data_IF_037945057288
#
_entry.id   IF_037945057288
#
_cell.length_a   1.000
_cell.length_b   1.000
_cell.length_c   1.000
_cell.angle_alpha   90.00
_cell.angle_beta   90.00
_cell.angle_gamma   90.00
#
_symmetry.space_group_name_H-M   'P 1'
#
loop_
_entity.id
_entity.type
_entity.pdbx_description
1 polymer ?
#
# COMPACT_ATOMS: atom_id res chain seq x y z
N UNK A 1 -16.14 30.06 -13.12
CA UNK A 1 -15.96 28.43 -12.95
C UNK A 1 -15.98 27.06 -14.10
N UNK A 2 -14.21 27.07 -13.96
CA UNK A 2 -13.85 25.83 -14.96
C UNK A 2 -14.45 24.40 -14.58
N UNK A 3 -15.06 24.17 -15.71
CA UNK A 3 -15.72 22.35 -15.49
C UNK A 3 -13.92 21.95 -15.64
N UNK A 4 -14.28 21.16 -14.74
CA UNK A 4 -12.68 19.78 -14.28
C UNK A 4 -13.61 19.06 -15.12
N UNK A 5 -12.89 18.35 -16.05
CA UNK A 5 -13.38 17.53 -16.90
C UNK A 5 -12.40 16.50 -16.09
N UNK A 6 -13.26 15.56 -15.65
CA UNK A 6 -12.56 13.98 -15.59
C UNK A 6 -12.27 13.28 -16.26
N UNK A 7 -10.91 12.37 -16.54
CA UNK A 7 -10.64 11.35 -17.61
C UNK A 7 -11.96 10.44 -17.71
N UNK A 8 -12.73 9.93 -18.50
CA UNK A 8 -13.67 9.23 -18.90
C UNK A 8 -12.95 7.87 -18.84
N UNK A 9 -11.61 7.96 -19.12
CA UNK A 9 -10.87 6.40 -19.07
C UNK A 9 -11.33 5.30 -18.05
N UNK A 10 -11.76 4.22 -18.09
CA UNK A 10 -11.61 3.43 -16.84
C UNK A 10 -10.42 3.21 -17.03
N UNK A 11 -10.05 3.16 -15.13
CA UNK A 11 -8.02 2.48 -15.60
C UNK A 11 -8.41 1.09 -16.09
N UNK A 12 -7.52 1.26 -17.27
CA UNK A 12 -6.87 -0.34 -17.46
C UNK A 12 -5.06 -0.81 -16.54
N UNK A 13 -5.50 -1.30 -15.72
CA UNK A 13 -4.30 -2.04 -15.02
C UNK A 13 -2.85 -2.56 -16.15
N UNK A 14 -3.09 -2.92 -17.06
CA UNK A 14 -2.60 -2.92 -18.15
C UNK A 14 -2.00 -1.98 -19.12
N UNK A 15 -2.33 -0.73 -19.27
CA UNK A 15 -1.83 0.81 -19.47
C UNK A 15 -0.55 0.63 -19.47
N UNK A 16 0.38 0.01 -18.75
CA UNK A 16 2.00 0.03 -18.76
C UNK A 16 2.15 -2.25 -18.74
N UNK A 17 2.89 -2.38 -20.15
CA UNK A 17 3.52 -3.22 -20.69
C UNK A 17 3.84 -4.29 -19.78
N UNK A 18 5.09 -3.64 -19.13
CA UNK A 18 6.12 -3.61 -18.33
C UNK A 18 5.75 -4.98 -17.39
N UNK A 19 4.64 -4.75 -16.89
CA UNK A 19 4.51 -5.75 -15.54
C UNK A 19 3.78 -7.28 -16.43
N UNK A 20 3.40 -7.50 -17.88
CA UNK A 20 2.98 -8.21 -18.51
C UNK A 20 4.47 -8.88 -19.29
N UNK A 21 5.38 -7.84 -19.46
CA UNK A 21 6.56 -9.11 -19.87
C UNK A 21 7.17 -9.76 -19.10
N UNK A 22 7.40 -8.79 -17.41
CA UNK A 22 7.90 -9.64 -16.45
C UNK A 22 7.32 -10.86 -15.78
N UNK A 23 6.17 -11.02 -16.06
CA UNK A 23 5.16 -12.52 -15.99
C UNK A 23 4.97 -13.02 -16.86
N UNK A 24 5.32 -12.57 -18.19
CA UNK A 24 5.50 -13.88 -20.03
C UNK A 24 7.22 -14.14 -19.10
N UNK A 25 8.32 -13.65 -19.13
CA UNK A 25 9.56 -13.91 -18.56
C UNK A 25 9.43 -15.06 -17.68
N UNK A 26 8.75 -14.86 -16.39
CA UNK A 26 7.99 -15.94 -15.39
C UNK A 26 7.96 -16.84 -15.75
N UNK A 27 6.97 -16.85 -16.97
CA UNK A 27 6.13 -18.01 -17.45
C UNK A 27 7.07 -18.51 -17.92
N UNK A 28 8.21 -18.07 -18.98
CA UNK A 28 8.76 -18.75 -20.31
C UNK A 28 9.86 -19.77 -19.54
N UNK A 29 10.43 -18.98 -18.47
CA UNK A 29 11.73 -19.77 -17.37
C UNK A 29 10.96 -20.85 -16.79
N UNK A 30 9.79 -20.92 -16.50
CA UNK A 30 8.65 -21.89 -15.54
C UNK A 30 8.48 -21.54 -14.11
N UNK A 31 9.28 -20.45 -13.50
CA UNK A 31 9.05 -19.87 -12.25
C UNK A 31 7.81 -18.86 -11.83
N UNK A 32 6.88 -18.99 -13.26
CA UNK A 32 6.01 -17.61 -12.53
C UNK A 32 4.90 -18.62 -11.45
N UNK A 33 5.07 -20.47 -11.25
CA UNK A 33 4.17 -20.28 -10.08
C UNK A 33 5.21 -20.32 -8.19
N UNK A 34 6.27 -20.13 -8.64
CA UNK A 34 6.75 -19.83 -7.36
C UNK A 34 6.40 -19.19 -6.14
N UNK A 35 6.41 -19.41 -5.43
CA UNK A 35 5.95 -18.53 -4.11
C UNK A 35 6.97 -17.50 -3.86
N UNK A 36 6.61 -16.42 -4.08
CA UNK A 36 7.17 -15.27 -3.40
C UNK A 36 6.67 -14.63 -2.23
N UNK A 37 7.61 -13.70 -1.63
CA UNK A 37 6.81 -12.63 -0.84
C UNK A 37 7.50 -10.87 -0.75
N UNK A 38 6.62 -10.55 -0.95
CA UNK A 38 7.24 -9.08 -1.58
C UNK A 38 6.22 -7.78 -0.67
N UNK A 39 7.51 -6.99 -0.36
CA UNK A 39 6.78 -5.37 0.62
C UNK A 39 6.72 -4.55 -0.66
N UNK A 40 5.67 -3.60 -0.10
CA UNK A 40 5.42 -2.64 -1.16
C UNK A 40 6.04 -1.46 -0.16
N UNK A 41 7.69 -1.02 -1.05
CA UNK A 41 8.48 0.26 0.10
C UNK A 41 7.87 1.28 -1.17
N UNK A 42 8.05 2.79 0.25
CA UNK A 42 7.88 3.92 0.16
C UNK A 42 8.58 4.76 0.90
N UNK A 43 9.16 5.89 0.30
CA UNK A 43 9.89 6.92 1.25
C UNK A 43 9.19 8.21 1.28
N UNK A 44 8.65 8.51 2.47
CA UNK A 44 8.29 9.66 2.47
C UNK A 44 8.72 10.77 2.56
N UNK A 45 7.74 11.81 1.66
CA UNK A 45 8.81 12.99 1.73
C UNK A 45 9.15 13.85 3.08
N UNK A 46 7.71 13.73 4.23
CA UNK A 46 8.22 14.03 5.38
C UNK A 46 8.70 12.91 6.20
N UNK A 47 8.20 13.26 7.86
CA UNK A 47 8.53 11.89 9.14
C UNK A 47 7.45 11.13 9.05
N UNK A 48 6.42 10.68 7.55
CA UNK A 48 5.77 9.03 8.24
C UNK A 48 4.73 9.69 6.60
N UNK A 49 4.13 8.30 6.16
CA UNK A 49 3.54 8.01 5.41
C UNK A 49 1.74 7.81 6.06
N UNK A 50 1.19 8.35 5.13
CA UNK A 50 -0.39 7.53 5.37
C UNK A 50 -0.84 6.47 4.60
N UNK A 51 -1.07 5.54 4.86
CA UNK A 51 -1.14 4.04 4.35
C UNK A 51 -2.95 4.60 3.94
N UNK A 52 -2.83 4.54 2.50
CA UNK A 52 -4.15 5.28 1.67
C UNK A 52 -4.56 3.97 0.48
N UNK A 53 -5.96 3.74 -0.13
CA UNK A 53 -5.97 3.01 -1.20
C UNK A 53 -6.36 1.18 -0.81
N UNK A 54 -6.43 1.10 0.21
CA UNK A 54 -6.21 -0.47 0.23
C UNK A 54 -7.93 -0.84 0.05
N UNK A 55 -9.06 0.05 0.34
CA UNK A 55 -10.44 -0.51 -0.42
C UNK A 55 -10.48 -0.39 -1.54
N UNK A 56 -9.48 0.81 -2.41
CA UNK A 56 -9.38 0.80 -3.56
C UNK A 56 -8.88 -0.87 -4.61
N UNK A 57 -7.41 -0.71 -3.75
CA UNK A 57 -7.13 -2.38 -4.63
C UNK A 57 -8.23 -3.91 -4.10
N UNK A 58 -8.87 -3.74 -3.18
CA UNK A 58 -9.82 -4.82 -3.02
C UNK A 58 -11.00 -4.58 -3.83
N UNK A 59 -11.64 -3.17 -4.12
CA UNK A 59 -12.64 -3.31 -5.20
C UNK A 59 -12.03 -3.45 -6.43
N UNK A 60 -10.73 -3.28 -6.56
CA UNK A 60 -10.08 -3.34 -8.41
C UNK A 60 -9.79 -5.00 -8.16
N UNK A 61 -9.66 -5.89 -7.45
CA UNK A 61 -9.19 -7.33 -7.55
C UNK A 61 -10.37 -7.93 -7.55
N UNK A 62 -11.64 -7.00 -6.97
CA UNK A 62 -13.25 -8.13 -6.79
C UNK A 62 -13.33 -8.03 -8.52
N UNK A 63 -13.49 -7.26 -9.52
CA UNK A 63 -13.64 -6.97 -10.38
C UNK A 63 -12.09 -7.39 -11.81
N UNK A 64 -10.98 -8.02 -10.89
CA UNK A 64 -9.48 -8.38 -11.79
C UNK A 64 -10.35 -9.48 -12.44
N UNK A 65 -10.34 -9.36 -13.95
CA UNK A 65 -10.05 -10.60 -15.08
C UNK A 65 -9.58 -9.75 -15.96
N UNK A 66 -8.90 -11.03 -17.12
CA UNK A 66 -8.35 -10.71 -18.25
C UNK A 66 -9.59 -10.79 -19.04
N UNK A 67 -10.45 -9.75 -19.72
CA UNK A 67 -11.29 -10.16 -20.68
C UNK A 67 -10.97 -10.86 -21.99
N UNK A 68 -12.03 -11.13 -22.70
CA UNK A 68 -11.48 -11.33 -24.30
C UNK A 68 -10.87 -10.30 -25.30
N UNK A 69 -11.68 -9.29 -25.07
CA UNK A 69 -11.25 -8.16 -25.53
C UNK A 69 -9.77 -7.73 -25.43
N UNK A 70 -9.61 -7.60 -23.69
CA UNK A 70 -7.87 -6.75 -23.35
C UNK A 70 -6.98 -8.47 -24.15
N UNK A 71 -7.11 -9.54 -24.13
CA UNK A 71 -6.32 -10.55 -24.59
C UNK A 71 -6.36 -10.79 -25.87
N UNK A 72 -6.90 -10.41 -26.48
CA UNK A 72 -6.90 -9.64 -28.21
C UNK A 72 -6.16 -8.87 -28.23
N UNK A 73 -6.80 -7.77 -27.70
CA UNK A 73 -5.29 -6.65 -27.68
C UNK A 73 -4.60 -6.72 -27.68
N UNK A 74 -3.66 -7.25 -26.26
CA UNK A 74 -2.54 -8.22 -25.93
C UNK A 74 -1.73 -8.85 -27.15
N UNK A 75 -2.52 -9.80 -27.96
CA UNK A 75 -1.87 -10.75 -28.45
C UNK A 75 -1.91 -9.80 -30.17
N UNK A 76 -2.20 -8.80 -30.45
CA UNK A 76 -1.91 -7.48 -31.76
C UNK A 76 -1.17 -7.10 -31.57
N UNK A 77 -0.12 -6.88 -30.29
CA UNK A 77 0.67 -6.11 -30.09
C UNK A 77 1.84 -6.74 -30.62
N UNK A 78 2.79 -6.30 -31.55
CA UNK A 78 3.58 -6.59 -32.46
C UNK A 78 5.17 -6.09 -31.89
N UNK A 79 5.99 -6.41 -31.97
CA UNK A 79 7.42 -5.75 -32.30
C UNK A 79 8.04 -4.85 -33.79
N UNK A 80 9.02 -4.19 -33.56
CA UNK A 80 8.99 -3.42 -34.65
C UNK A 80 9.54 -4.03 -36.40
N UNK A 81 9.33 -5.77 -35.93
CA UNK A 81 9.42 -6.37 -37.15
C UNK A 81 8.13 -7.09 -37.42
N UNK A 82 6.84 -6.73 -36.60
CA UNK A 82 5.70 -7.20 -36.74
C UNK A 82 5.18 -8.48 -36.40
N UNK A 83 6.55 -8.91 -35.29
CA UNK A 83 6.15 -10.47 -34.85
C UNK A 83 5.48 -10.18 -33.32
N UNK A 84 4.27 -11.15 -32.92
CA UNK A 84 3.45 -10.89 -31.63
C UNK A 84 4.86 -10.99 -30.71
N UNK A 85 4.64 -9.60 -29.65
CA UNK A 85 5.66 -9.44 -28.24
C UNK A 85 4.62 -10.77 -27.35
N UNK A 86 3.56 -11.02 -27.31
CA UNK A 86 3.41 -12.38 -26.46
C UNK A 86 3.04 -13.51 -26.85
N UNK A 87 3.31 -14.46 -26.48
CA UNK A 87 3.30 -16.06 -26.66
C UNK A 87 1.78 -16.62 -26.22
N UNK A 88 1.32 -17.07 -27.32
CA UNK A 88 -0.05 -17.80 -27.76
C UNK A 88 0.04 -18.40 -25.81
N UNK A 89 0.35 -19.64 -26.09
CA UNK A 89 0.76 -20.31 -24.56
C UNK A 89 0.57 -19.24 -23.27
N UNK A 90 0.88 -18.18 -22.96
CA UNK A 90 1.11 -16.89 -22.01
C UNK A 90 -0.68 -16.75 -22.35
N UNK A 91 -0.95 -16.03 -22.93
CA UNK A 91 -1.94 -15.62 -23.15
C UNK A 91 -3.40 -16.74 -23.08
N UNK A 92 -2.91 -17.94 -23.19
CA UNK A 92 -3.90 -18.70 -22.93
C UNK A 92 -3.98 -19.18 -21.55
N UNK A 93 -2.91 -18.87 -20.66
CA UNK A 93 -2.45 -18.94 -19.36
C UNK A 93 -3.22 -17.92 -18.40
N UNK A 94 -3.01 -16.40 -18.69
CA UNK A 94 -3.94 -15.28 -18.47
C UNK A 94 -5.43 -14.95 -18.47
N UNK A 95 -5.97 -15.97 -19.54
CA UNK A 95 -7.13 -16.18 -19.82
C UNK A 95 -7.76 -16.75 -19.11
N UNK A 96 -6.72 -17.85 -18.13
CA UNK A 96 -7.47 -18.64 -17.23
C UNK A 96 -6.81 -18.63 -16.20
N UNK A 97 -6.21 -17.42 -15.69
CA UNK A 97 -5.89 -16.58 -14.49
C UNK A 97 -6.91 -16.64 -13.52
N UNK A 98 -6.52 -17.34 -12.39
CA UNK A 98 -7.32 -17.07 -10.98
C UNK A 98 -6.18 -16.83 -10.11
N UNK A 99 -6.56 -15.46 -9.73
CA UNK A 99 -5.74 -14.52 -8.44
C UNK A 99 -6.02 -15.70 -7.69
N UNK A 100 -4.09 -15.96 -6.65
CA UNK A 100 -4.20 -16.83 -5.72
C UNK A 100 -2.92 -16.01 -4.88
N UNK A 101 -2.89 -14.86 -4.85
CA UNK A 101 -1.87 -14.08 -3.72
C UNK A 101 -2.89 -13.84 -2.94
N UNK A 102 -1.87 -13.78 -1.50
CA UNK A 102 -2.46 -13.11 -0.31
C UNK A 102 -1.57 -11.52 -0.11
N UNK A 103 -2.66 -10.70 0.31
CA UNK A 103 -2.10 -9.34 0.46
C UNK A 103 -2.31 -8.65 2.03
N UNK A 104 -1.99 -8.46 2.75
CA UNK A 104 -2.14 -7.96 3.76
C UNK A 104 -1.47 -6.27 3.25
N UNK A 105 -2.19 -5.23 4.17
CA UNK A 105 -1.99 -3.68 4.04
C UNK A 105 -2.00 -2.92 5.39
N UNK A 106 -1.60 -2.23 5.51
CA UNK A 106 -1.47 -1.27 6.62
C UNK A 106 -3.04 -0.27 6.18
N UNK A 107 -3.70 -0.55 7.12
CA UNK A 107 -5.05 -0.33 7.69
C UNK A 107 -4.89 1.54 6.86
N UNK A 108 -6.41 1.66 6.34
CA UNK A 108 -6.12 3.41 5.40
C UNK A 108 -6.45 4.22 7.01
N UNK A 109 -5.94 5.42 6.74
CA UNK A 109 -5.63 6.01 7.36
C UNK A 109 -4.51 6.03 8.36
N UNK A 110 -3.80 5.23 8.61
CA UNK A 110 -2.86 4.30 9.59
C UNK A 110 -1.31 5.71 9.28
N UNK A 111 -0.99 6.02 10.44
CA UNK A 111 0.20 6.47 10.31
C UNK A 111 1.28 5.81 10.09
N UNK A 112 2.40 5.34 8.80
CA UNK A 112 3.46 4.31 9.13
C UNK A 112 4.80 5.58 8.89
N UNK A 113 5.65 4.76 9.82
CA UNK A 113 7.21 5.20 10.27
C UNK A 113 7.60 5.05 8.76
N UNK A 114 9.03 5.51 8.30
CA UNK A 114 9.96 5.52 7.60
C UNK A 114 10.49 3.87 7.27
N UNK A 115 10.62 3.15 6.61
CA UNK A 115 11.51 1.77 6.43
C UNK A 115 9.82 0.72 6.97
N UNK A 116 8.36 1.14 7.15
CA UNK A 116 7.73 0.42 7.51
C UNK A 116 7.22 -0.04 5.95
N UNK A 117 6.65 -0.82 5.58
CA UNK A 117 6.27 -1.28 4.04
C UNK A 117 4.39 -1.36 4.10
N UNK A 118 4.32 -0.47 2.69
CA UNK A 118 2.74 -0.22 2.34
C UNK A 118 1.84 -1.52 2.55
N UNK A 119 1.91 -2.41 2.05
CA UNK A 119 1.68 -3.74 1.68
C UNK A 119 2.48 -5.25 1.48
N UNK A 120 2.22 -6.12 2.53
CA UNK A 120 2.80 -7.20 2.39
C UNK A 120 2.10 -8.15 0.83
N UNK A 121 2.73 -9.02 0.21
CA UNK A 121 2.21 -10.02 -0.89
C UNK A 121 2.94 -10.75 -0.61
N UNK A 122 2.29 -12.01 -0.97
CA UNK A 122 2.94 -13.31 -0.83
C UNK A 122 2.00 -13.90 -2.43
N UNK A 123 2.62 -14.79 -2.79
CA UNK A 123 2.26 -15.91 -4.12
C UNK A 123 2.47 -16.04 -4.67
N UNK A 124 2.19 -16.76 -6.46
CA UNK A 124 3.13 -16.86 -7.10
C UNK A 124 3.67 -15.30 -8.30
N UNK A 125 4.97 -15.86 -8.49
CA UNK A 125 5.79 -14.60 -8.60
C UNK A 125 5.17 -13.45 -9.73
N UNK A 126 4.50 -14.54 -11.03
CA UNK A 126 3.94 -13.53 -11.99
C UNK A 126 2.89 -13.25 -11.84
N UNK A 127 1.68 -13.56 -11.01
CA UNK A 127 0.40 -12.74 -10.39
C UNK A 127 0.68 -11.90 -9.53
N UNK A 128 2.37 -11.79 -8.56
CA UNK A 128 2.59 -10.60 -8.07
C UNK A 128 2.99 -9.33 -9.09
N UNK A 129 3.41 -9.69 -9.91
CA UNK A 129 4.47 -9.25 -11.13
C UNK A 129 3.12 -8.43 -11.75
N UNK A 130 1.90 -9.38 -12.11
CA UNK A 130 0.55 -8.50 -13.11
C UNK A 130 -0.11 -7.99 -12.49
N UNK A 131 0.20 -7.69 -10.83
CA UNK A 131 -0.49 -6.97 -10.16
C UNK A 131 0.11 -5.79 -9.93
N UNK A 132 1.61 -5.30 -10.11
CA UNK A 132 2.79 -4.24 -9.96
C UNK A 132 1.92 -3.00 -10.16
N UNK A 133 1.57 -2.96 -11.42
CA UNK A 133 0.73 -1.82 -11.62
C UNK A 133 -0.75 -1.27 -10.79
N UNK A 134 -1.04 -2.11 -10.25
CA UNK A 134 -2.70 -1.76 -8.96
C UNK A 134 -1.87 -1.57 -7.95
N UNK A 135 -0.41 -2.26 -7.53
CA UNK A 135 -0.21 -1.48 -6.31
C UNK A 135 0.28 -0.60 -6.18
N UNK A 136 1.01 0.08 -7.67
CA UNK A 136 1.78 1.63 -7.61
C UNK A 136 0.50 2.43 -7.75
N UNK A 137 -0.47 2.26 -8.44
CA UNK A 137 -1.48 3.54 -8.90
C UNK A 137 -2.36 3.35 -7.47
N UNK A 138 -2.80 1.96 -6.72
CA UNK A 138 -4.19 1.95 -6.57
C UNK A 138 -3.33 2.22 -4.55
N UNK A 139 -2.35 1.91 -4.05
CA UNK A 139 -1.55 2.14 -2.89
C UNK A 139 -0.44 3.30 -2.67
N UNK A 140 0.73 2.77 -3.81
CA UNK A 140 1.10 3.39 -3.26
C UNK A 140 1.11 5.10 -3.68
N UNK A 141 0.52 5.22 -5.26
CA UNK A 141 0.03 6.85 -5.15
C UNK A 141 -1.19 7.45 -4.20
N UNK A 142 -2.13 6.69 -4.15
CA UNK A 142 -2.99 7.08 -2.94
C UNK A 142 -2.44 7.35 -1.83
N UNK A 143 -0.91 6.39 -1.31
CA UNK A 143 -0.48 6.87 -0.25
C UNK A 143 0.40 7.84 0.05
N UNK A 144 0.77 8.29 -1.56
CA UNK A 144 1.76 9.82 -1.70
C UNK A 144 0.95 10.95 -1.11
N UNK A 145 -0.11 10.97 -2.04
CA UNK A 145 -0.95 11.98 -1.94
C UNK A 145 -1.71 12.20 -0.85
N UNK A 146 -2.33 11.06 0.15
CA UNK A 146 -2.31 11.13 1.22
C UNK A 146 -1.54 12.00 2.16
N UNK A 147 -0.36 11.62 2.30
CA UNK A 147 1.04 12.01 3.22
C UNK A 147 1.43 12.99 2.60
N UNK A 148 1.19 13.83 1.47
CA UNK A 148 1.46 15.04 1.21
C UNK A 148 0.35 15.90 1.84
N UNK A 149 -1.24 15.86 1.94
CA UNK A 149 -2.23 16.67 2.74
C UNK A 149 -2.07 16.14 4.19
N UNK A 150 -1.17 15.34 4.52
CA UNK A 150 -1.22 15.27 6.15
C UNK A 150 0.25 15.85 6.72
N UNK A 151 1.04 15.80 6.11
CA UNK A 151 2.36 16.51 6.21
C UNK A 151 2.03 17.85 5.97
N UNK A 152 1.39 18.51 4.79
CA UNK A 152 0.81 19.99 4.98
C UNK A 152 0.75 20.35 6.46
N UNK A 153 -0.66 19.76 6.91
CA UNK A 153 -1.43 20.06 7.96
C UNK A 153 -0.69 19.84 9.20
N UNK A 154 0.31 18.64 9.00
CA UNK A 154 1.30 18.34 10.29
C UNK A 154 2.16 19.96 10.95
N UNK A 155 2.78 20.09 9.74
CA UNK A 155 3.68 21.19 9.44
C UNK A 155 2.96 22.66 10.06
N UNK A 156 1.56 22.64 9.83
CA UNK A 156 1.00 23.88 10.09
C UNK A 156 0.46 23.56 11.52
N UNK A 157 0.66 22.84 12.18
CA UNK A 157 -0.23 22.14 13.83
C UNK A 157 -1.72 22.10 13.55
N UNK A 158 -2.14 21.87 12.90
CA UNK A 158 -4.05 21.80 12.36
C UNK A 158 -4.46 20.51 12.32
N UNK A 159 -5.57 20.29 13.15
CA UNK A 159 -6.17 18.76 13.50
C UNK A 159 -7.68 18.90 13.09
N UNK A 160 -7.95 20.04 13.11
CA UNK A 160 -9.19 20.12 13.19
C UNK A 160 -10.02 19.59 11.67
N UNK A 161 -11.41 19.00 12.26
CA UNK A 161 -12.25 18.73 10.81
C UNK A 161 -12.61 20.40 10.06
N UNK A 162 -12.57 20.12 8.65
CA UNK A 162 -13.08 21.13 8.31
C UNK A 162 -14.10 20.79 7.49
N UNK A 163 -15.18 21.50 6.67
CA UNK A 163 -16.36 21.39 6.22
C UNK A 163 -16.08 20.95 4.85
N UNK A 164 -15.43 19.67 4.53
CA UNK A 164 -15.24 18.76 3.40
C UNK A 164 -15.82 18.09 2.60
N UNK A 165 -16.70 18.09 1.67
CA UNK A 165 -17.53 16.89 0.57
C UNK A 165 -16.71 15.80 0.99
N UNK A 166 -17.20 14.38 0.81
CA UNK A 166 -16.98 13.91 1.05
C UNK A 166 -17.03 13.18 -0.38
N UNK A 167 -15.29 12.84 -0.88
CA UNK A 167 -15.93 11.88 -2.15
C UNK A 167 -16.28 10.21 -2.45
N UNK A 168 -16.24 10.32 -3.57
CA UNK A 168 -16.91 8.90 -4.10
C UNK A 168 -16.02 8.21 -3.27
N UNK A 169 -16.55 6.60 -3.29
CA UNK A 169 -15.69 5.74 -2.28
C UNK A 169 -15.00 4.89 -2.77
N UNK A 170 -15.14 4.70 -3.93
CA UNK A 170 -14.31 4.37 -5.11
C UNK A 170 -14.53 4.86 -6.60
N UNK A 171 -13.73 5.74 -6.62
CA UNK A 171 -13.48 6.36 -8.41
C UNK A 171 -12.95 5.47 -8.97
N UNK A 172 -13.24 5.61 -10.61
CA UNK A 172 -12.56 4.43 -11.50
C UNK A 172 -11.48 5.06 -12.50
N UNK A 173 -11.00 6.44 -11.84
CA UNK A 173 -10.42 7.22 -12.39
C UNK A 173 -8.85 7.70 -11.63
N UNK A 174 -7.84 7.83 -11.95
CA UNK A 174 -6.57 8.52 -10.95
C UNK A 174 -7.29 9.82 -10.65
N UNK A 175 -7.50 10.68 -10.86
CA UNK A 175 -7.94 11.96 -10.41
C UNK A 175 -9.20 11.88 -9.23
N UNK A 176 -9.58 10.85 -9.78
CA UNK A 176 -10.96 10.78 -8.47
C UNK A 176 -10.18 9.67 -7.11
N UNK A 177 -9.75 8.78 -7.44
CA UNK A 177 -8.41 7.80 -6.65
C UNK A 177 -7.50 9.50 -5.56
N UNK A 178 -6.86 10.12 -6.32
CA UNK A 178 -6.26 11.44 -6.22
C UNK A 178 -6.84 12.20 -4.88
N UNK A 179 -8.35 12.64 -5.29
CA UNK A 179 -8.85 13.42 -4.80
C UNK A 179 -9.92 12.61 -3.49
N UNK A 180 -9.67 11.75 -3.20
CA UNK A 180 -9.78 10.38 -2.26
C UNK A 180 -9.13 10.55 -1.27
N UNK A 181 -7.56 10.10 -2.12
CA UNK A 181 -6.55 9.96 -1.24
C UNK A 181 -6.07 11.42 0.03
N UNK A 182 -6.33 12.75 -1.02
CA UNK A 182 -5.89 13.79 -0.52
C UNK A 182 -7.45 14.56 0.81
N UNK A 183 -8.67 13.80 0.57
CA UNK A 183 -9.66 14.10 1.45
C UNK A 183 -9.36 12.70 3.08
N UNK A 184 -8.67 12.20 2.43
CA UNK A 184 -8.44 10.62 3.90
C UNK A 184 -7.00 11.16 4.57
N UNK A 185 -6.09 12.25 3.34
CA UNK A 185 -5.10 12.63 4.09
C UNK A 185 -5.45 14.17 5.17
N UNK A 186 -6.23 14.55 5.24
CA UNK A 186 -7.05 15.99 5.95
C UNK A 186 -6.80 17.07 5.02
N UNK A 187 -6.76 16.91 3.25
CA UNK A 187 -7.01 18.36 2.73
C UNK A 187 -8.55 18.87 3.13
N UNK A 188 -8.34 20.56 2.69
CA UNK A 188 -9.26 21.50 2.79
C UNK A 188 -9.95 21.18 0.90
N UNK A 189 -11.08 21.43 1.43
CA UNK A 189 -11.68 21.59 -0.39
C UNK A 189 -11.21 21.94 -1.59
N UNK A 190 -10.44 23.26 -0.79
CA UNK A 190 -9.82 23.93 -2.21
C UNK A 190 -8.34 23.33 -2.13
N UNK A 191 -7.68 22.97 -1.14
CA UNK A 191 -6.25 22.12 -1.46
C UNK A 191 -6.82 20.67 -2.14
N UNK A 192 -7.41 19.94 -2.47
CA UNK A 192 -8.47 18.93 -2.97
C UNK A 192 -8.29 19.39 -4.42
N UNK A 193 -9.09 21.01 -4.61
CA UNK A 193 -8.99 21.14 -6.01
C UNK A 193 -7.99 21.54 -6.51
N UNK A 194 -7.16 22.08 -5.77
CA UNK A 194 -5.64 22.55 -6.17
C UNK A 194 -4.51 21.34 -6.84
N UNK A 195 -4.77 20.25 -6.14
CA UNK A 195 -4.17 18.94 -6.67
C UNK A 195 -4.90 18.36 -7.44
N UNK A 196 -6.23 18.27 -7.91
CA UNK A 196 -7.00 17.43 -9.43
C UNK A 196 -5.64 17.87 -10.71
N UNK A 197 -5.94 16.73 -11.54
CA UNK A 197 -4.83 16.90 -12.18
C UNK A 197 -3.11 17.09 -12.62
N UNK A 198 -3.13 17.28 -10.94
CA UNK A 198 -1.61 17.17 -11.14
C UNK A 198 -1.41 15.83 -11.55
N UNK A 199 0.51 15.74 -11.90
CA UNK A 199 1.10 14.40 -11.73
C UNK A 199 1.72 13.87 -10.54
N UNK A 200 1.66 12.43 -10.27
CA UNK A 200 2.15 12.01 -8.85
C UNK A 200 3.68 11.64 -9.61
N UNK A 201 4.75 11.58 -8.96
CA UNK A 201 6.43 11.87 -9.11
C UNK A 201 6.13 10.39 -9.13
N UNK A 202 7.17 10.05 -10.32
CA UNK A 202 7.78 8.51 -10.18
C UNK A 202 8.06 7.56 -8.77
N UNK A 203 8.02 6.51 -8.61
CA UNK A 203 8.91 6.02 -7.54
C UNK A 203 10.37 5.85 -7.88
N UNK A 204 11.15 6.00 -6.58
CA UNK A 204 12.20 6.33 -6.87
C UNK A 204 13.12 4.54 -6.64
N UNK A 205 14.60 4.63 -6.71
CA UNK A 205 14.87 3.39 -6.90
C UNK A 205 15.00 2.31 -5.96
N UNK A 206 14.83 3.15 -4.42
CA UNK A 206 14.52 2.84 -3.06
C UNK A 206 12.84 2.03 -2.90
N UNK A 207 12.56 2.60 -3.93
CA UNK A 207 11.03 2.46 -3.35
C UNK A 207 10.42 1.09 -4.40
N UNK A 208 9.21 0.88 -4.67
CA UNK A 208 8.42 -0.30 -5.35
C UNK A 208 8.65 -1.79 -4.27
N UNK A 209 7.98 -2.51 -4.99
CA UNK A 209 8.06 -4.37 -4.53
C UNK A 209 9.48 -4.93 -4.38
N UNK A 210 10.02 -4.58 -2.94
CA UNK A 210 11.43 -5.54 -2.82
C UNK A 210 11.00 -6.72 -1.84
N UNK A 211 11.96 -7.22 -2.05
CA UNK A 211 12.05 -8.09 -0.42
C UNK A 211 13.01 -6.84 1.01
N UNK A 212 12.21 -7.31 1.93
CA UNK A 212 12.36 -6.82 3.14
C UNK A 212 12.90 -8.05 4.15
N UNK A 213 13.83 -8.10 4.70
CA UNK A 213 14.18 -8.98 5.87
C UNK A 213 14.93 -8.17 6.64
N UNK A 214 14.74 -9.26 7.98
CA UNK A 214 15.63 -8.86 9.55
C UNK A 214 17.23 -9.31 9.09
N UNK A 215 17.73 -9.15 9.63
CA UNK A 215 19.15 -9.43 9.63
C UNK A 215 19.69 -10.62 9.64
N UNK A 216 19.22 -11.43 9.76
CA UNK A 216 19.10 -12.85 9.79
C UNK A 216 18.65 -13.45 8.33
N UNK A 217 18.14 -12.64 7.06
CA UNK A 217 17.42 -12.62 5.95
C UNK A 217 15.95 -13.52 6.09
N UNK A 218 15.31 -13.24 7.07
CA UNK A 218 14.07 -14.15 7.31
C UNK A 218 13.01 -12.75 6.82
N UNK A 219 11.94 -13.02 6.34
CA UNK A 219 11.35 -11.62 6.00
C UNK A 219 10.61 -10.89 7.14
N UNK A 220 9.90 -9.91 6.96
CA UNK A 220 9.01 -9.09 8.27
C UNK A 220 7.65 -9.72 7.15
N UNK A 221 6.57 -9.79 8.27
CA UNK A 221 5.13 -10.51 8.36
C UNK A 221 4.47 -9.85 8.44
N UNK A 222 4.81 -8.87 9.90
CA UNK A 222 3.96 -8.12 10.82
C UNK A 222 4.35 -7.15 11.04
N UNK A 223 4.08 -5.81 11.64
CA UNK A 223 4.24 -4.82 12.77
C UNK A 223 3.35 -4.72 13.45
N UNK A 224 3.90 -4.75 14.98
CA UNK A 224 2.90 -4.57 15.99
C UNK A 224 3.12 -2.87 16.48
N UNK A 225 2.24 -1.93 16.68
CA UNK A 225 2.53 -0.61 17.53
C UNK A 225 2.24 -0.92 18.97
N UNK A 226 2.42 -0.35 19.74
CA UNK A 226 2.78 -0.57 21.31
C UNK A 226 2.20 0.82 22.35
N UNK A 227 1.04 0.41 22.58
CA UNK A 227 0.76 1.53 23.51
C UNK A 227 0.56 1.44 25.25
N UNK A 228 0.62 2.63 25.84
CA UNK A 228 0.13 2.87 27.34
C UNK A 228 -0.93 3.64 26.98
N UNK A 229 -2.28 2.83 27.40
CA UNK A 229 -3.69 4.11 26.97
C UNK A 229 -3.80 3.92 25.69
N UNK A 230 -3.76 4.97 25.32
CA UNK A 230 -4.03 5.73 23.83
C UNK A 230 -2.61 6.14 23.45
N UNK A 231 -1.73 6.59 24.54
CA UNK A 231 -0.11 7.02 23.35
C UNK A 231 0.63 6.31 22.99
N UNK A 232 0.90 5.84 21.61
CA UNK A 232 2.20 5.07 20.86
C UNK A 232 3.18 5.16 21.60
N UNK A 233 3.85 3.95 21.84
CA UNK A 233 5.42 4.07 22.88
C UNK A 233 6.44 3.58 21.58
N UNK A 234 6.20 2.65 20.80
CA UNK A 234 7.15 2.35 19.45
C UNK A 234 6.71 1.00 18.54
N UNK A 235 7.25 0.26 17.42
CA UNK A 235 6.63 -0.30 16.45
C UNK A 235 7.68 -1.57 16.34
N UNK A 236 6.89 -2.73 16.70
CA UNK A 236 7.79 -3.56 16.64
C UNK A 236 7.38 -4.56 15.51
N UNK A 237 8.47 -4.92 14.34
CA UNK A 237 8.41 -5.57 13.02
C UNK A 237 9.02 -7.12 13.69
N UNK A 238 8.12 -7.81 13.41
CA UNK A 238 7.97 -9.48 13.32
C UNK A 238 8.41 -10.45 12.00
N UNK A 239 8.75 -11.12 12.58
CA UNK A 239 9.27 -12.54 10.91
C UNK A 239 8.01 -13.41 11.69
N UNK A 240 7.53 -14.29 10.84
CA UNK A 240 6.68 -15.53 11.31
C UNK A 240 7.42 -15.94 12.11
N UNK A 241 8.50 -16.74 12.82
CA UNK A 241 8.45 -17.67 13.82
C UNK A 241 8.34 -16.64 15.62
N UNK A 242 8.42 -15.26 15.08
CA UNK A 242 8.47 -14.31 16.35
C UNK A 242 6.79 -14.09 16.39
N UNK A 243 6.27 -13.71 15.07
CA UNK A 243 4.76 -13.61 15.58
C UNK A 243 3.87 -15.06 16.45
N UNK A 244 4.57 -16.00 16.21
CA UNK A 244 4.29 -17.50 17.03
C UNK A 244 4.52 -17.60 18.23
N UNK A 245 5.77 -16.92 18.50
CA UNK A 245 6.43 -16.41 20.08
C UNK A 245 6.24 -15.44 21.12
N UNK A 246 5.55 -13.95 20.34
CA UNK A 246 5.10 -13.22 20.90
C UNK A 246 3.45 -13.09 21.35
N UNK A 247 3.66 -13.71 22.12
CA UNK A 247 2.34 -13.87 23.02
C UNK A 247 1.90 -12.71 22.81
N UNK A 248 0.20 -12.52 23.42
CA UNK A 248 -0.60 -11.54 23.16
C UNK A 248 -0.39 -11.12 25.12
N UNK A 249 -0.49 -12.04 25.38
CA UNK A 249 -0.49 -12.18 27.65
C UNK A 249 0.87 -11.18 27.79
N UNK A 250 2.40 -11.50 27.04
CA UNK A 250 3.25 -10.25 27.55
C UNK A 250 3.14 -8.80 27.24
N UNK A 251 3.35 -8.26 28.38
CA UNK A 251 2.93 -6.54 28.97
C UNK A 251 4.29 -6.37 28.62
N UNK A 252 5.17 -6.70 28.01
CA UNK A 252 6.76 -6.27 27.79
C UNK A 252 7.20 -6.61 26.10
N UNK A 253 7.46 -5.83 25.52
CA UNK A 253 8.41 -5.97 24.00
C UNK A 253 9.43 -5.58 24.08
N UNK A 254 10.41 -6.56 24.01
CA UNK A 254 11.84 -6.58 23.43
C UNK A 254 12.21 -6.29 21.78
N UNK A 255 13.09 -5.56 21.58
CA UNK A 255 13.32 -5.01 20.02
C UNK A 255 15.06 -4.38 20.25
N UNK A 256 15.37 -4.81 18.82
CA UNK A 256 16.48 -3.88 18.08
C UNK A 256 16.00 -2.68 17.46
N UNK A 257 16.13 -1.22 17.94
CA UNK A 257 15.39 -0.41 17.36
C UNK A 257 16.25 0.09 15.85
N UNK A 258 15.78 0.29 14.91
CA UNK A 258 16.57 -0.04 13.65
C UNK A 258 17.49 1.57 13.43
N UNK A 259 17.03 2.28 14.19
CA UNK A 259 17.32 3.99 13.92
C UNK A 259 18.64 3.62 15.25
N UNK A 260 19.02 3.38 16.31
CA UNK A 260 20.29 3.55 16.89
C UNK A 260 20.56 1.95 17.22
N UNK A 261 20.45 1.16 16.56
CA UNK A 261 20.66 -0.39 16.45
C UNK A 261 21.12 -0.40 17.93
N UNK A 262 20.26 -0.33 18.97
CA UNK A 262 20.17 -0.51 20.11
C UNK A 262 18.54 -1.43 20.31
N UNK A 263 19.36 -2.49 21.66
CA UNK A 263 18.07 -3.46 22.15
C UNK A 263 17.16 -2.15 23.45
N UNK A 264 16.07 -2.18 22.76
CA UNK A 264 14.88 -1.33 23.80
C UNK A 264 13.62 -2.26 23.69
N UNK A 265 13.62 -2.21 25.62
CA UNK A 265 12.54 -2.96 26.40
C UNK A 265 11.21 -1.88 26.44
N UNK A 266 10.33 -2.09 26.19
CA UNK A 266 9.11 -1.07 26.07
C UNK A 266 7.65 -1.82 26.98
N UNK A 267 7.49 -1.03 28.01
CA UNK A 267 6.48 -1.57 29.01
C UNK A 267 4.88 -1.35 27.88
N UNK A 268 3.77 -2.09 27.34
CA UNK A 268 2.62 -1.77 26.72
C UNK A 268 1.61 -2.08 27.93
N UNK A 269 0.57 -1.43 27.76
CA UNK A 269 -0.85 -1.74 28.09
C UNK A 269 -1.45 -2.79 27.13
N UNK A 270 -1.50 -2.46 25.79
CA UNK A 270 -2.18 -3.36 24.51
C UNK A 270 -1.10 -2.90 23.15
N UNK A 271 -1.10 -3.69 21.92
CA UNK A 271 -0.76 -3.66 20.66
C UNK A 271 -1.60 -3.28 19.57
N UNK A 272 -1.76 -2.79 18.42
CA UNK A 272 -2.50 -3.28 17.51
C UNK A 272 -1.17 -3.88 16.29
N UNK A 273 -2.01 -4.52 15.68
CA UNK A 273 -1.37 -5.49 14.45
C UNK A 273 -1.90 -4.42 13.41
N UNK A 274 -0.45 -3.53 12.60
CA UNK A 274 -0.79 -2.80 11.67
C UNK A 274 -1.29 -3.35 9.98
N UNK A 275 -0.39 -4.97 9.74
CA UNK A 275 -0.93 -5.53 8.65
C UNK A 275 -2.60 -6.17 8.73
N UNK A 276 -3.14 -6.35 8.27
CA UNK A 276 -4.75 -6.45 7.96
C UNK A 276 -4.73 -7.18 6.80
N UNK A 277 -5.35 -8.83 6.80
CA UNK A 277 -5.74 -9.18 5.44
C UNK A 277 -6.53 -8.09 4.79
N UNK A 278 -6.20 -7.89 3.39
CA UNK A 278 -7.06 -7.59 2.08
C UNK A 278 -7.53 -8.57 1.07
N UNK A 279 -6.77 -9.35 0.70
CA UNK A 279 -7.28 -10.71 -0.08
C UNK A 279 -6.49 -11.67 0.57
N UNK A 280 -7.24 -12.63 0.24
CA UNK A 280 -7.00 -14.12 0.92
C UNK A 280 -6.91 -15.07 -0.12
N UNK A 281 -6.02 -15.44 -0.41
CA UNK A 281 -6.41 -16.70 -1.86
C UNK A 281 -6.92 -15.88 -2.86
N UNK A 282 -6.35 -14.41 -3.17
CA UNK A 282 -7.18 -13.71 -3.66
C UNK A 282 -8.37 -13.20 -4.07
N UNK A 283 -9.59 -13.50 -2.90
CA UNK A 283 -10.29 -13.13 -2.60
C UNK A 283 -11.13 -11.68 -1.67
N UNK A 284 -11.32 -10.62 -1.97
CA UNK A 284 -11.06 -9.48 -1.14
C UNK A 284 -12.38 -9.41 0.23
N UNK A 285 -11.51 -9.68 1.39
CA UNK A 285 -12.00 -9.54 2.59
C UNK A 285 -12.03 -8.73 2.91
N UNK A 286 -11.52 -7.05 3.07
CA UNK A 286 -11.84 -5.88 3.06
C UNK A 286 -13.24 -5.57 3.15
N UNK A 287 -13.97 -4.97 3.98
CA UNK A 287 -15.04 -3.95 3.71
C UNK A 287 -15.09 -2.66 3.28
N UNK A 288 -16.29 -2.30 3.10
CA UNK A 288 -15.89 -0.84 2.45
C UNK A 288 -15.67 0.20 3.38
N UNK A 289 -14.38 1.03 2.83
CA UNK A 289 -14.34 2.01 4.58
C UNK A 289 -15.42 3.17 4.02
N UNK A 290 -15.58 3.69 5.53
CA UNK A 290 -16.09 4.78 5.95
C UNK A 290 -14.95 5.87 5.72
N UNK A 291 -15.37 6.61 4.75
CA UNK A 291 -14.50 7.61 4.30
C UNK A 291 -13.69 8.58 5.72
N UNK A 292 -15.31 9.17 6.47
CA UNK A 292 -14.75 10.29 7.12
C UNK A 292 -14.33 9.33 8.53
N UNK A 293 -14.65 8.42 8.92
CA UNK A 293 -13.97 7.70 10.03
C UNK A 293 -12.09 7.65 9.52
N UNK A 294 -11.90 6.96 8.40
CA UNK A 294 -10.41 7.21 8.21
C UNK A 294 -9.83 8.81 8.27
N UNK A 295 -10.48 9.80 7.43
CA UNK A 295 -10.09 11.22 8.06
C UNK A 295 -10.01 11.45 9.35
N UNK A 296 -11.19 11.12 10.29
CA UNK A 296 -10.99 11.16 11.87
C UNK A 296 -9.62 10.38 12.30
N UNK A 297 -9.65 9.22 11.52
CA UNK A 297 -8.74 8.41 12.41
C UNK A 297 -7.29 9.27 12.24
N UNK A 298 -7.17 9.57 10.86
CA UNK A 298 -5.33 9.94 10.08
C UNK A 298 -5.49 11.40 11.26
N UNK A 299 -6.55 12.29 11.41
CA UNK A 299 -6.32 13.40 12.09
C UNK A 299 -5.83 13.28 13.73
N UNK A 300 -6.70 12.31 14.35
CA UNK A 300 -6.17 12.01 15.57
C UNK A 300 -5.07 11.28 15.84
N UNK A 301 -4.37 10.61 14.83
CA UNK A 301 -2.91 10.02 15.25
C UNK A 301 -2.36 11.04 14.54
N UNK A 302 -2.27 11.99 13.57
CA UNK A 302 -1.24 12.94 13.23
C UNK A 302 -1.22 13.79 14.45
N UNK A 303 -1.87 14.24 15.25
CA UNK A 303 -2.29 15.10 16.46
C UNK A 303 -0.99 14.24 17.36
N UNK A 304 -1.48 12.99 17.71
CA UNK A 304 -1.03 12.14 18.68
C UNK A 304 0.55 12.21 18.73
N UNK A 305 0.73 11.60 17.26
CA UNK A 305 2.04 11.63 16.85
C UNK A 305 3.05 12.68 17.00
N UNK A 306 2.50 14.60 16.74
CA UNK A 306 2.97 15.68 16.99
C UNK A 306 3.61 15.66 18.30
N UNK A 307 2.44 15.27 19.09
CA UNK A 307 3.53 15.19 20.74
C UNK A 307 4.60 14.36 20.62
N UNK A 308 4.94 13.27 20.24
CA UNK A 308 5.58 12.18 20.87
C UNK A 308 7.01 12.44 19.93
N UNK A 309 7.20 13.22 19.43
CA UNK A 309 8.70 13.62 18.85
C UNK A 309 8.87 12.00 17.58
N UNK A 310 8.11 12.42 16.33
CA UNK A 310 8.58 10.99 15.30
C UNK A 310 10.55 10.41 15.41
N UNK A 311 11.24 11.31 15.30
CA UNK A 311 12.44 11.30 14.92
C UNK A 311 13.18 10.20 15.92
N UNK A 312 12.64 10.25 17.51
CA UNK A 312 13.24 9.51 18.63
C UNK A 312 12.05 8.54 18.66
N UNK A 313 11.22 8.29 17.90
CA UNK A 313 10.20 7.21 18.04
C UNK A 313 10.29 5.92 17.56
N UNK A 314 10.60 5.08 18.58
CA UNK A 314 11.45 3.56 18.97
C UNK A 314 10.97 2.73 17.75
N UNK A 315 11.77 1.85 16.59
CA UNK A 315 10.84 0.98 15.87
C UNK A 315 11.55 -0.29 15.51
N UNK A 316 11.50 -1.41 15.50
CA UNK A 316 12.23 -2.51 14.61
C UNK A 316 12.54 -3.31 15.29
N UNK A 317 13.07 -4.36 14.99
CA UNK A 317 12.73 -6.10 15.18
C UNK A 317 12.63 -6.73 16.34
N UNK A 318 12.05 -7.50 16.70
CA UNK A 318 11.65 -7.67 17.69
C UNK A 318 13.01 -9.51 18.34
N UNK A 319 12.99 -9.44 19.55
CA UNK A 319 14.41 -9.93 20.04
C UNK A 319 13.73 -11.27 20.93
#
# INVERSE_FOLDING_TARGET
MAEIQFSPAPFDWLSELAPAFDAQESWLNGSYNRPELFHLVYKPDGPFAIACGAGLLAEHIRRFRFSVNVIQHMGQITDEHGRSVFQESFLNYLQRLQLRVQVNCAPEGALLLPGEPLLIVQGPVAQIQLMQSAFRKLIWESTHWASLSANARWVKGHWTEEDTPSPPVYPFNPDGWKIRAAYVGGASADEILQNVGKTTRNPSAEEGLKGINHASGVPMVQIRRLFRGNTPLGDVWLTQANEEVASVSKTRAKFTDETTNKATEIQMTRFQNLYQPVLVKGHPVLPPPRLGYLRQRMLKQTEAFHLADLEKYPHGWYL
#
